data_IF_825838207673
#
_entry.id   IF_825838207673
#
_cell.length_a   1.000
_cell.length_b   1.000
_cell.length_c   1.000
_cell.angle_alpha   90.00
_cell.angle_beta   90.00
_cell.angle_gamma   90.00
#
_symmetry.space_group_name_H-M   'P 1'
#
loop_
_entity.id
_entity.type
_entity.pdbx_description
1 polymer ?
#
# COMPACT_ATOMS: atom_id res chain seq x y z
N UNK A 1 -31.50 29.44 3.45
CA UNK A 1 -30.75 28.81 4.40
C UNK A 1 -29.24 28.03 3.32
N UNK A 2 -28.05 28.46 3.51
CA UNK A 2 -27.06 28.27 3.62
C UNK A 2 -26.49 27.23 3.89
N UNK A 3 -26.31 26.49 2.90
CA UNK A 3 -25.99 24.82 3.22
C UNK A 3 -24.44 25.23 3.45
N UNK A 4 -24.10 24.69 4.77
CA UNK A 4 -22.47 24.48 4.23
C UNK A 4 -21.80 23.66 3.80
N UNK A 5 -21.42 23.63 2.94
CA UNK A 5 -20.49 22.42 1.68
C UNK A 5 -19.36 21.94 2.77
N UNK A 6 -19.47 21.03 3.21
CA UNK A 6 -18.50 20.17 4.25
C UNK A 6 -16.76 20.63 3.55
N UNK A 7 -15.85 20.91 3.89
CA UNK A 7 -14.54 21.37 3.56
C UNK A 7 -14.37 20.41 2.51
N UNK A 8 -13.43 20.82 0.95
CA UNK A 8 -13.26 19.61 0.30
C UNK A 8 -12.06 18.61 1.84
N UNK A 9 -12.09 17.42 1.27
CA UNK A 9 -11.61 16.55 1.71
C UNK A 9 -10.23 16.77 1.72
N UNK A 10 -8.67 17.22 2.98
CA UNK A 10 -7.64 16.85 2.15
C UNK A 10 -7.47 15.69 1.65
N UNK A 11 -6.11 15.18 0.66
CA UNK A 11 -6.09 14.24 0.04
C UNK A 11 -5.24 13.77 1.50
N UNK A 12 -5.65 12.67 1.96
CA UNK A 12 -5.64 12.13 3.27
C UNK A 12 -4.32 10.90 2.68
N UNK A 13 -3.42 11.34 3.36
CA UNK A 13 -2.36 10.30 3.25
C UNK A 13 -2.62 9.06 3.93
N UNK A 14 -3.01 8.18 2.90
CA UNK A 14 -2.79 6.88 3.80
C UNK A 14 -1.26 6.26 4.23
N UNK A 15 -1.39 5.83 5.70
CA UNK A 15 0.04 5.06 5.83
C UNK A 15 -0.92 3.37 6.25
N UNK A 16 -0.11 2.42 5.86
CA UNK A 16 -0.38 1.09 6.05
C UNK A 16 0.72 0.71 6.64
N UNK A 17 0.55 -0.20 7.89
CA UNK A 17 1.58 -1.05 8.43
C UNK A 17 1.39 -2.40 8.73
N UNK A 18 1.99 -3.24 7.79
CA UNK A 18 1.87 -4.78 7.87
C UNK A 18 3.32 -5.66 8.52
N UNK A 19 2.35 -6.80 8.80
CA UNK A 19 3.98 -7.86 9.03
C UNK A 19 4.41 -8.31 8.05
N UNK A 20 5.49 -8.07 8.08
CA UNK A 20 6.62 -9.79 6.95
C UNK A 20 5.88 -10.64 6.85
N UNK A 21 5.90 -10.78 5.74
CA UNK A 21 4.90 -12.53 5.80
C UNK A 21 3.58 -12.44 5.18
N UNK A 22 2.66 -11.17 5.77
CA UNK A 22 1.47 -11.11 5.62
C UNK A 22 0.83 -10.47 3.92
N UNK A 23 -0.54 -9.90 3.78
CA UNK A 23 -1.05 -9.61 2.75
C UNK A 23 -1.07 -7.96 3.08
N UNK A 24 -0.57 -7.06 2.27
CA UNK A 24 -0.91 -5.71 2.34
C UNK A 24 -1.88 -5.13 1.05
N UNK A 25 -2.85 -4.89 1.12
CA UNK A 25 -4.29 -4.15 0.46
C UNK A 25 -3.98 -2.77 0.38
N UNK A 26 -4.02 -1.67 -0.55
CA UNK A 26 -4.33 -0.58 -0.38
C UNK A 26 -5.39 -0.18 -1.36
N UNK A 27 -6.53 0.16 -0.85
CA UNK A 27 -7.76 0.60 -1.71
C UNK A 27 -7.19 2.25 -2.27
N UNK A 28 -7.55 2.18 -3.30
CA UNK A 28 -7.52 3.78 -4.28
C UNK A 28 -8.81 4.01 -4.17
N UNK A 29 -9.21 5.06 -3.18
CA UNK A 29 -10.52 5.99 -3.28
C UNK A 29 -11.38 6.21 -4.60
N UNK A 30 -11.41 5.11 -4.83
CA UNK A 30 -12.31 5.46 -6.45
C UNK A 30 -13.75 5.24 -6.14
N UNK A 31 -14.74 6.35 -6.56
CA UNK A 31 -16.21 6.35 -5.86
C UNK A 31 -16.87 5.65 -7.50
N UNK A 32 -17.14 4.62 -7.80
CA UNK A 32 -17.68 4.38 -9.21
C UNK A 32 -19.05 5.07 -9.83
N UNK A 33 -18.82 6.46 -9.23
CA UNK A 33 -19.76 7.33 -9.92
C UNK A 33 -19.52 7.92 -10.85
N UNK A 34 -18.00 7.62 -11.80
CA UNK A 34 -17.82 8.10 -13.36
C UNK A 34 -17.03 6.66 -13.60
N UNK A 35 -17.09 6.95 -14.83
CA UNK A 35 -16.67 5.68 -15.54
C UNK A 35 -14.98 6.14 -15.56
N UNK A 36 -14.15 4.84 -14.96
CA UNK A 36 -13.03 4.80 -15.03
C UNK A 36 -12.11 4.38 -16.40
N UNK A 37 -11.26 5.34 -16.45
CA UNK A 37 -10.96 5.89 -17.94
C UNK A 37 -9.32 4.56 -17.71
N UNK A 38 -8.40 4.87 -16.64
CA UNK A 38 -7.37 4.77 -16.08
C UNK A 38 -6.46 4.67 -15.01
N UNK A 39 -6.21 3.68 -14.29
CA UNK A 39 -5.87 3.45 -13.02
C UNK A 39 -4.64 3.07 -12.94
N UNK A 40 -3.45 3.83 -12.39
CA UNK A 40 -2.28 3.73 -12.34
C UNK A 40 -1.28 3.77 -10.93
N UNK A 41 -0.81 2.21 -9.99
CA UNK A 41 -0.18 2.36 -9.14
C UNK A 41 1.50 2.88 -9.27
N UNK A 42 2.37 3.26 -8.70
CA UNK A 42 3.25 3.63 -9.03
C UNK A 42 4.41 3.79 -7.49
N UNK A 43 5.18 3.52 -7.23
CA UNK A 43 6.24 3.61 -6.22
C UNK A 43 7.22 5.13 -6.62
N UNK A 44 7.75 5.60 -5.84
CA UNK A 44 8.75 7.10 -5.49
C UNK A 44 10.12 6.31 -5.91
N UNK A 45 10.96 6.13 -7.15
CA UNK A 45 12.37 6.04 -6.98
C UNK A 45 12.65 6.22 -8.79
N UNK A 46 14.04 5.56 -8.89
CA UNK A 46 14.83 6.04 -10.31
C UNK A 46 14.29 4.39 -11.29
N UNK A 47 13.80 3.76 -10.73
CA UNK A 47 13.19 2.85 -11.83
C UNK A 47 11.62 2.39 -11.34
N UNK A 48 11.32 3.64 -11.03
CA UNK A 48 9.82 3.04 -10.55
C UNK A 48 8.68 1.94 -11.12
N UNK A 49 8.01 1.12 -10.33
CA UNK A 49 7.61 0.46 -10.23
C UNK A 49 6.06 0.92 -10.64
N UNK A 50 5.51 0.76 -12.30
CA UNK A 50 4.37 0.54 -12.28
C UNK A 50 3.34 -0.10 -12.71
N UNK A 51 2.28 -0.35 -11.98
CA UNK A 51 1.09 -1.14 -12.39
C UNK A 51 0.21 -0.34 -12.82
N UNK A 52 -0.79 -0.32 -14.03
CA UNK A 52 -1.57 0.31 -14.81
C UNK A 52 -2.71 -0.63 -15.50
N UNK A 53 -3.82 -0.10 -15.49
CA UNK A 53 -4.89 -0.48 -16.32
C UNK A 53 -5.81 0.51 -16.66
N UNK A 54 -5.97 0.25 -18.11
CA UNK A 54 -6.46 0.61 -19.21
C UNK A 54 -8.26 0.21 -19.60
N UNK A 55 -8.76 1.03 -19.18
CA UNK A 55 -10.43 0.32 -19.09
C UNK A 55 -10.71 0.09 -20.73
N UNK A 56 -10.61 1.28 -21.30
CA UNK A 56 -11.31 1.18 -23.04
C UNK A 56 -10.56 -0.11 -23.59
N UNK A 57 -9.31 -0.36 -23.33
CA UNK A 57 -8.68 -1.60 -23.91
C UNK A 57 -8.70 -2.92 -23.36
N UNK A 58 -9.29 -2.85 -21.97
CA UNK A 58 -9.19 -4.00 -20.76
C UNK A 58 -8.48 -4.50 -21.00
N UNK A 59 -6.64 -3.56 -20.86
CA UNK A 59 -5.75 -3.88 -20.51
C UNK A 59 -4.74 -3.44 -19.23
N UNK A 60 -3.78 -4.46 -18.64
CA UNK A 60 -3.15 -4.20 -17.96
C UNK A 60 -1.53 -4.24 -17.85
N UNK A 61 -0.72 -3.12 -17.75
CA UNK A 61 0.71 -3.02 -17.78
C UNK A 61 1.61 -2.95 -16.47
N UNK A 62 2.39 -3.84 -16.59
CA UNK A 62 3.40 -4.07 -15.49
C UNK A 62 5.08 -3.72 -16.19
N UNK A 63 5.30 -2.77 -15.21
CA UNK A 63 6.81 -2.36 -15.76
C UNK A 63 7.52 -1.74 -14.32
N UNK A 64 8.51 -2.69 -14.06
CA UNK A 64 9.85 -2.93 -13.24
C UNK A 64 9.35 -3.01 -11.47
N UNK A 65 7.97 -4.15 -11.52
CA UNK A 65 7.72 -4.20 -10.65
C UNK A 65 7.50 -5.56 -9.99
N UNK A 66 7.88 -6.30 -8.44
CA UNK A 66 7.95 -7.32 -8.08
C UNK A 66 6.58 -8.14 -8.74
N UNK A 67 6.62 -9.63 -9.32
CA UNK A 67 5.69 -10.08 -9.35
C UNK A 67 4.21 -10.80 -8.38
N UNK A 68 4.43 -10.39 -6.93
CA UNK A 68 3.71 -9.82 -5.94
C UNK A 68 3.00 -9.19 -6.26
N UNK A 69 3.20 -7.92 -6.68
CA UNK A 69 2.45 -6.95 -6.67
C UNK A 69 1.31 -6.74 -7.79
N UNK A 70 0.16 -6.72 -7.29
CA UNK A 70 -1.24 -7.46 -8.43
C UNK A 70 -2.13 -6.75 -7.73
N UNK A 71 -3.03 -6.52 -8.67
CA UNK A 71 -4.97 -6.11 -8.61
C UNK A 71 -5.69 -7.32 -7.83
N UNK A 72 -6.07 -6.60 -6.68
CA UNK A 72 -6.47 -7.34 -5.61
C UNK A 72 -8.14 -8.23 -5.92
N UNK A 73 -8.43 -7.20 -6.88
CA UNK A 73 -9.46 -7.21 -7.60
C UNK A 73 -9.46 -6.89 -8.51
N UNK A 74 -11.09 -7.14 -9.75
CA UNK A 74 -10.83 -6.58 -11.19
C UNK A 74 -11.07 -4.77 -10.82
N UNK A 75 -9.88 -4.16 -11.59
CA UNK A 75 -9.66 -2.87 -11.37
C UNK A 75 -10.64 -1.69 -12.06
N UNK A 76 -11.34 -2.56 -13.01
CA UNK A 76 -12.60 -1.75 -13.49
C UNK A 76 -13.81 -1.42 -12.48
N UNK A 77 -14.07 -2.47 -11.13
CA UNK A 77 -14.37 -1.98 -10.08
C UNK A 77 -13.98 -1.57 -8.79
N UNK A 78 -12.73 -2.24 -8.38
CA UNK A 78 -11.88 -1.98 -7.68
C UNK A 78 -10.18 -2.01 -7.72
N UNK A 79 -9.63 -0.92 -8.00
CA UNK A 79 -8.35 -0.69 -8.30
C UNK A 79 -7.81 -0.94 -7.46
N UNK A 80 -7.74 -1.60 -5.95
CA UNK A 80 -7.35 -2.24 -5.02
C UNK A 80 -5.62 -2.48 -5.45
N UNK A 81 -4.73 -1.98 -4.79
CA UNK A 81 -3.51 -2.91 -4.93
C UNK A 81 -3.02 -3.87 -3.85
N UNK A 82 -2.49 -5.37 -4.19
CA UNK A 82 -2.38 -6.19 -3.08
C UNK A 82 -0.89 -6.61 -3.28
N UNK A 83 -0.25 -6.93 -2.07
CA UNK A 83 0.97 -7.60 -2.43
C UNK A 83 1.10 -8.32 -1.07
N UNK A 84 1.39 -9.64 -1.46
CA UNK A 84 1.92 -10.88 -0.71
C UNK A 84 2.93 -11.68 -1.55
N UNK A 85 3.62 -12.60 -0.35
CA UNK A 85 3.73 -12.13 0.23
C UNK A 85 4.86 -10.95 0.78
N UNK A 86 4.40 -10.09 1.60
CA UNK A 86 4.95 -8.72 2.02
C UNK A 86 6.67 -8.46 2.57
N UNK A 87 7.38 -8.13 2.16
CA UNK A 87 9.25 -7.97 3.20
C UNK A 87 9.37 -6.44 3.12
N UNK A 88 10.52 -6.18 4.02
CA UNK A 88 10.78 -5.10 3.94
C UNK A 88 11.74 -4.21 2.57
N UNK A 89 11.56 -5.10 1.09
CA UNK A 89 12.06 -4.27 0.03
C UNK A 89 10.58 -3.61 -0.51
N UNK A 90 9.14 -4.01 -0.34
CA UNK A 90 8.24 -3.23 -0.44
C UNK A 90 8.06 -2.07 0.42
N UNK A 91 8.76 -1.81 1.41
CA UNK A 91 8.54 -0.38 2.17
C UNK A 91 8.91 0.73 1.52
N UNK A 92 7.98 1.52 1.47
CA UNK A 92 7.99 3.01 0.72
C UNK A 92 7.18 3.91 0.36
N UNK A 93 7.05 4.69 -0.06
CA UNK A 93 5.65 5.22 -0.68
C UNK A 93 5.16 5.04 -2.23
N UNK A 94 3.56 4.57 -1.93
CA UNK A 94 3.11 4.34 -3.31
C UNK A 94 1.81 5.40 -3.50
N UNK A 95 1.74 6.06 -4.73
CA UNK A 95 1.00 6.10 -5.33
C UNK A 95 -0.09 5.54 -6.23
N UNK A 96 -1.66 5.88 -5.74
CA UNK A 96 -2.55 5.66 -6.57
C UNK A 96 -2.93 7.21 -7.72
N UNK A 97 -3.23 6.58 -8.72
CA UNK A 97 -3.26 8.05 -9.80
C UNK A 97 -4.50 7.92 -11.06
N UNK A 98 -5.81 8.10 -11.03
CA UNK A 98 -6.61 7.65 -11.11
C UNK A 98 -7.35 8.11 -12.40
N UNK A 99 -7.60 8.52 -14.09
CA UNK A 99 -7.90 9.30 -14.90
C UNK A 99 -9.78 9.14 -15.32
N UNK A 100 -10.09 9.51 -15.30
CA UNK A 100 -11.22 9.76 -15.48
C UNK A 100 -12.11 11.01 -16.02
N UNK A 101 -13.48 11.04 -17.03
CA UNK A 101 -14.00 12.06 -17.42
C UNK A 101 -14.21 13.38 -16.23
N UNK A 102 -14.15 13.10 -15.14
CA UNK A 102 -13.94 14.08 -14.02
C UNK A 102 -12.70 15.07 -13.51
N UNK A 103 -11.62 13.94 -14.15
CA UNK A 103 -10.49 14.99 -14.11
C UNK A 103 -9.20 13.74 -13.45
N UNK A 104 -8.12 14.32 -13.17
CA UNK A 104 -6.78 13.32 -12.73
C UNK A 104 -7.01 13.73 -11.24
N UNK A 105 -6.73 12.64 -10.54
CA UNK A 105 -6.98 12.44 -8.95
C UNK A 105 -5.27 11.68 -8.57
N UNK A 106 -5.24 11.98 -7.82
CA UNK A 106 -3.76 11.40 -7.36
C UNK A 106 -3.91 11.44 -5.27
N UNK A 107 -3.37 10.19 -5.24
CA UNK A 107 -3.61 9.93 -3.79
C UNK A 107 -2.30 8.73 -2.83
N UNK A 108 -1.41 9.88 -2.66
CA UNK A 108 -0.64 9.29 -2.30
C UNK A 108 -0.05 8.38 -0.84
N UNK A 109 0.01 7.33 -0.82
CA UNK A 109 0.21 6.82 0.73
C UNK A 109 1.65 6.03 0.86
N UNK A 110 1.73 5.18 2.16
CA UNK A 110 2.88 4.75 2.44
C UNK A 110 2.52 3.19 3.10
N UNK A 111 3.80 2.38 2.70
CA UNK A 111 3.33 0.82 3.53
C UNK A 111 4.96 1.00 4.23
N UNK A 112 4.32 0.52 5.22
CA UNK A 112 5.47 0.15 6.78
C UNK A 112 5.69 -1.21 6.90
N UNK A 113 6.83 -1.89 7.01
CA UNK A 113 6.90 -3.19 7.06
C UNK A 113 6.99 -3.41 8.56
N UNK A 114 6.24 -4.23 9.29
CA UNK A 114 6.73 -4.70 10.70
C UNK A 114 7.59 -5.99 10.44
N UNK A 115 8.20 -5.88 11.64
CA UNK A 115 9.30 -7.46 11.61
C UNK A 115 9.29 -7.64 12.94
N UNK A 116 8.09 -8.85 13.76
CA UNK A 116 8.15 -9.16 15.28
C UNK A 116 9.64 -9.22 15.75
N UNK A 117 10.14 -9.01 16.90
CA UNK A 117 11.11 -9.39 17.31
C UNK A 117 11.50 -10.91 17.81
N UNK A 118 12.46 -11.42 17.41
CA UNK A 118 13.04 -12.76 18.46
C UNK A 118 12.70 -12.51 19.44
N UNK A 119 12.35 -13.28 20.54
CA UNK A 119 11.92 -12.98 22.18
C UNK A 119 12.36 -14.56 22.62
N UNK A 120 13.36 -14.37 23.09
CA UNK A 120 14.30 -15.38 23.70
C UNK A 120 13.97 -14.73 25.77
N UNK A 121 13.44 -15.77 26.24
CA UNK A 121 13.40 -16.23 28.14
C UNK A 121 14.64 -17.03 28.25
N UNK A 122 15.49 -16.31 29.09
CA UNK A 122 16.16 -17.02 29.75
C UNK A 122 16.19 -17.43 31.34
N UNK A 123 16.26 -18.28 32.15
CA UNK A 123 16.40 -18.43 33.32
C UNK A 123 18.01 -19.01 34.07
N UNK A 124 18.48 -18.11 34.59
CA UNK A 124 19.62 -18.79 34.93
C UNK A 124 19.91 -19.44 36.24
N UNK A 125 21.05 -20.35 36.56
CA UNK A 125 21.27 -20.81 37.59
C UNK A 125 20.42 -19.81 39.33
N UNK A 126 20.84 -18.46 39.28
CA UNK A 126 20.40 -17.36 40.39
C UNK A 126 19.14 -17.39 40.14
N UNK A 127 18.28 -18.25 39.76
CA UNK A 127 16.45 -17.68 39.23
C UNK A 127 15.97 -16.59 39.13
N UNK A 128 17.36 -15.79 38.30
CA UNK A 128 17.09 -14.97 37.53
C UNK A 128 16.49 -14.74 36.42
N UNK A 129 15.49 -14.55 36.08
CA UNK A 129 14.92 -14.71 34.68
C UNK A 129 15.14 -13.36 33.48
N UNK A 130 15.17 -13.56 32.21
CA UNK A 130 15.86 -12.50 31.71
C UNK A 130 15.28 -12.94 30.06
N UNK A 131 14.80 -11.82 29.91
CA UNK A 131 13.72 -11.48 28.79
C UNK A 131 14.41 -10.59 27.86
N UNK A 132 14.75 -11.27 26.77
CA UNK A 132 15.40 -10.36 25.90
C UNK A 132 14.63 -10.19 24.04
N UNK A 133 14.36 -9.04 23.59
CA UNK A 133 13.84 -9.52 22.48
C UNK A 133 15.01 -8.66 21.56
N UNK A 134 15.33 -9.67 20.55
CA UNK A 134 16.26 -8.82 19.15
C UNK A 134 15.78 -8.81 17.97
N UNK A 135 15.57 -6.88 17.91
CA UNK A 135 14.96 -6.63 16.64
C UNK A 135 16.36 -6.69 15.33
N UNK A 136 15.40 -6.96 14.09
CA UNK A 136 16.30 -7.37 13.02
C UNK A 136 15.85 -5.85 12.14
N UNK A 137 15.19 -4.97 12.49
CA UNK A 137 14.79 -4.03 12.26
C UNK A 137 15.23 -2.83 12.60
N UNK A 138 15.54 -1.77 12.08
CA UNK A 138 16.32 -0.26 13.17
C UNK A 138 15.26 0.59 14.05
N UNK A 139 14.09 -0.35 13.84
CA UNK A 139 12.56 1.05 14.80
C UNK A 139 11.83 -0.33 15.85
N UNK A 140 13.02 -0.54 16.27
CA UNK A 140 12.30 -0.57 18.12
C UNK A 140 12.06 0.27 18.64
#
# INVERSE_FOLDING_TARGET
>A
MVLCQPPPSRPTYKMVSVEAGHEAVWSCPYVSTVSLLMVTWKTKCSTCCLLAYRSDHNETRKLNCSERMMWKYSPDSDPALHIYPVNLGEEGNYTCEIASSAGHFIFPSSLTVIVPPTVTLTCDQSRVAVCQAICWKASC
#
